data_IF_056967873070
#
_entry.id   IF_056967873070
#
_cell.length_a   1.000
_cell.length_b   1.000
_cell.length_c   1.000
_cell.angle_alpha   90.00
_cell.angle_beta   90.00
_cell.angle_gamma   90.00
#
_symmetry.space_group_name_H-M   'P 1'
#
loop_
_entity.id
_entity.type
_entity.pdbx_description
1 polymer ?
#
# COMPACT_ATOMS: atom_id res chain seq x y z
N UNK A 1 19.54 -9.27 17.44
CA UNK A 1 18.16 -10.00 17.53
C UNK A 1 18.30 -11.75 17.67
N UNK A 2 17.20 -11.82 18.44
CA UNK A 2 17.53 -13.54 18.47
C UNK A 2 16.50 -14.07 17.27
N UNK A 3 17.25 -15.33 17.11
CA UNK A 3 16.37 -15.94 15.43
C UNK A 3 15.12 -15.70 15.58
N UNK A 4 13.88 -16.09 16.34
CA UNK A 4 12.90 -15.87 16.40
C UNK A 4 12.48 -14.44 15.83
N UNK A 5 13.11 -13.65 16.29
CA UNK A 5 12.71 -12.07 16.04
C UNK A 5 13.13 -11.84 14.64
N UNK A 6 14.35 -12.50 14.11
CA UNK A 6 14.56 -12.23 12.16
C UNK A 6 13.66 -12.99 11.62
N UNK A 7 13.41 -14.18 12.02
CA UNK A 7 12.21 -14.75 11.34
C UNK A 7 10.93 -14.19 11.43
N UNK A 8 9.92 -13.84 12.13
CA UNK A 8 8.93 -12.54 12.16
C UNK A 8 9.10 -10.85 11.80
N UNK A 9 10.35 -10.69 11.89
CA UNK A 9 10.64 -9.71 10.45
C UNK A 9 10.43 -10.29 9.21
N UNK A 10 11.32 -11.17 9.30
CA UNK A 10 11.18 -11.44 7.43
C UNK A 10 10.18 -11.98 6.75
N UNK A 11 8.89 -12.48 7.74
CA UNK A 11 7.52 -12.87 7.43
C UNK A 11 6.75 -11.63 6.96
N UNK A 12 7.05 -10.64 8.00
CA UNK A 12 6.46 -8.95 7.79
C UNK A 12 6.96 -8.38 6.60
N UNK A 13 7.88 -8.93 6.12
CA UNK A 13 8.68 -8.06 5.30
C UNK A 13 8.61 -8.89 3.77
N UNK A 14 7.56 -10.25 4.07
CA UNK A 14 7.71 -11.15 2.61
C UNK A 14 5.86 -10.56 2.29
N UNK A 15 5.22 -10.24 3.77
CA UNK A 15 3.57 -9.90 2.94
C UNK A 15 3.87 -8.87 2.54
N UNK A 16 4.52 -7.47 3.08
CA UNK A 16 4.39 -6.31 2.55
C UNK A 16 4.91 -6.19 1.17
N UNK A 17 6.07 -6.96 0.65
CA UNK A 17 6.53 -7.03 -0.52
C UNK A 17 5.86 -7.70 -1.52
N UNK A 18 4.94 -8.56 -1.07
CA UNK A 18 3.96 -9.41 -1.75
C UNK A 18 2.67 -8.66 -2.21
N UNK A 19 2.41 -8.01 -1.57
CA UNK A 19 1.50 -6.92 -1.59
C UNK A 19 1.87 -5.62 -2.68
N UNK A 20 3.28 -5.40 -2.65
CA UNK A 20 3.61 -4.33 -3.29
C UNK A 20 3.67 -5.03 -4.80
N UNK A 21 4.04 -6.09 -4.92
CA UNK A 21 4.11 -6.79 -6.04
C UNK A 21 2.76 -6.69 -6.79
N UNK A 22 2.02 -7.59 -6.00
CA UNK A 22 0.17 -7.27 -6.72
C UNK A 22 -0.19 -6.24 -7.38
N UNK A 23 -0.12 -5.10 -6.64
CA UNK A 23 -0.33 -3.50 -7.09
C UNK A 23 0.27 -3.61 -8.11
N UNK A 24 1.71 -3.46 -8.21
CA UNK A 24 2.87 -3.33 -9.28
C UNK A 24 2.23 -4.26 -10.32
N UNK A 25 1.84 -5.06 -10.20
CA UNK A 25 1.66 -5.58 -11.82
C UNK A 25 0.37 -6.28 -12.13
N UNK A 26 -0.65 -6.24 -10.90
CA UNK A 26 -2.10 -5.90 -11.30
C UNK A 26 -3.02 -5.13 -11.13
N UNK A 27 -2.63 -4.13 -10.50
CA UNK A 27 -3.46 -3.48 -10.15
C UNK A 27 -3.85 -2.27 -11.69
N UNK A 28 -3.37 -2.20 -12.70
CA UNK A 28 -3.64 -1.89 -13.82
C UNK A 28 -4.32 -2.22 -14.37
N UNK A 29 -4.31 -3.47 -14.53
CA UNK A 29 -5.09 -4.14 -15.77
C UNK A 29 -6.22 -4.43 -14.62
N UNK A 30 -6.46 -4.50 -13.05
CA UNK A 30 -7.41 -4.47 -12.39
C UNK A 30 -8.20 -3.00 -13.11
N UNK A 31 -7.84 -2.07 -13.01
CA UNK A 31 -8.54 -0.58 -13.24
C UNK A 31 -9.08 -0.92 -14.70
N UNK A 32 -8.67 -1.33 -15.55
CA UNK A 32 -8.82 -1.30 -17.30
C UNK A 32 -9.39 -2.65 -17.45
N UNK A 33 -9.28 -3.87 -17.21
CA UNK A 33 -10.04 -4.83 -17.79
C UNK A 33 -11.28 -4.90 -17.11
N UNK A 34 -11.43 -5.72 -15.60
CA UNK A 34 -11.94 -5.65 -14.80
C UNK A 34 -13.19 -4.47 -14.18
N UNK A 35 -12.56 -3.07 -14.32
CA UNK A 35 -13.55 -2.13 -13.73
C UNK A 35 -14.30 -1.73 -14.87
N UNK A 36 -12.63 -1.48 -16.10
CA UNK A 36 -13.23 -0.68 -17.18
C UNK A 36 -12.95 0.81 -17.35
N UNK A 37 -11.97 1.02 -16.36
CA UNK A 37 -11.69 2.68 -16.55
C UNK A 37 -10.97 3.19 -17.61
N UNK A 38 -11.23 3.60 -18.11
CA UNK A 38 -10.17 4.64 -19.30
C UNK A 38 -8.79 4.55 -18.83
N UNK A 39 -7.62 4.03 -19.96
CA UNK A 39 -6.45 3.52 -19.55
C UNK A 39 -5.83 5.29 -19.00
N UNK A 40 -6.10 6.33 -19.37
CA UNK A 40 -5.72 7.74 -19.05
C UNK A 40 -5.98 7.94 -17.68
N UNK A 41 -7.73 7.65 -17.03
CA UNK A 41 -7.87 7.85 -15.86
C UNK A 41 -7.17 6.75 -14.83
N UNK A 42 -7.26 5.29 -15.29
CA UNK A 42 -6.11 4.44 -14.62
C UNK A 42 -4.64 4.45 -14.59
N UNK A 43 -4.53 5.63 -15.66
CA UNK A 43 -2.79 5.71 -15.63
C UNK A 43 -2.61 6.86 -14.47
N UNK A 44 -3.46 7.74 -14.36
CA UNK A 44 -3.34 9.35 -13.52
C UNK A 44 -3.37 8.21 -12.11
N UNK A 45 -4.52 7.58 -11.80
CA UNK A 45 -4.39 6.91 -10.25
C UNK A 45 -2.91 6.37 -9.91
N UNK A 46 -2.95 5.97 -11.20
CA UNK A 46 -1.54 4.96 -10.67
C UNK A 46 -0.30 5.96 -10.27
N UNK A 47 -0.23 6.66 -11.60
CA UNK A 47 1.01 7.71 -11.22
C UNK A 47 1.09 8.90 -9.82
N UNK A 48 0.05 9.39 -9.80
CA UNK A 48 -0.74 10.10 -8.46
C UNK A 48 -0.42 8.68 -7.14
N UNK A 49 -0.51 7.93 -6.85
CA UNK A 49 0.18 6.51 -5.74
C UNK A 49 0.95 6.54 -5.66
N UNK A 50 1.87 6.69 -6.91
CA UNK A 50 3.35 6.74 -6.93
C UNK A 50 4.15 7.88 -5.93
N UNK A 51 3.48 8.73 -6.98
CA UNK A 51 3.89 10.48 -6.23
C UNK A 51 3.59 10.31 -5.06
N UNK A 52 2.86 9.89 -4.75
CA UNK A 52 2.30 9.76 -2.88
C UNK A 52 3.66 8.64 -2.37
N UNK A 53 3.65 7.76 -3.01
CA UNK A 53 4.91 6.36 -2.21
C UNK A 53 6.19 7.41 -2.41
N UNK A 54 6.81 8.24 -3.02
CA UNK A 54 7.86 8.54 -3.48
C UNK A 54 8.43 10.18 -2.65
N UNK A 55 6.69 10.53 -2.16
CA UNK A 55 6.40 11.84 -0.92
C UNK A 55 7.45 11.12 0.30
N UNK A 56 6.14 10.33 0.69
CA UNK A 56 5.83 9.70 2.13
C UNK A 56 6.84 9.22 2.45
N UNK A 57 7.75 8.73 2.14
CA UNK A 57 8.92 7.23 2.00
C UNK A 57 9.81 8.24 2.68
N UNK A 58 10.37 9.82 2.12
CA UNK A 58 11.21 10.65 3.07
C UNK A 58 11.00 11.00 4.38
N UNK A 59 9.47 11.38 4.30
CA UNK A 59 9.07 12.27 5.56
C UNK A 59 8.96 11.03 6.58
N UNK A 60 8.27 9.80 6.04
CA UNK A 60 7.94 8.76 7.01
C UNK A 60 9.90 8.65 7.96
N UNK A 61 11.19 8.78 7.01
CA UNK A 61 12.26 8.69 6.91
C UNK A 61 12.20 9.40 7.73
N UNK A 62 12.35 10.70 8.03
CA UNK A 62 13.15 12.08 8.88
C UNK A 62 11.90 12.02 10.04
N UNK A 63 10.94 11.24 9.81
CA UNK A 63 10.09 11.05 11.27
C UNK A 63 10.28 10.18 11.98
N UNK A 64 10.68 9.18 11.56
CA UNK A 64 11.61 7.98 12.11
C UNK A 64 13.01 8.43 12.71
N UNK A 65 13.35 8.71 12.33
CA UNK A 65 14.89 9.73 12.61
C UNK A 65 14.62 10.28 13.66
N UNK A 66 13.68 11.39 14.41
CA UNK A 66 13.22 11.57 14.97
C UNK A 66 12.32 11.35 16.32
N UNK A 67 12.28 9.92 16.27
CA UNK A 67 11.39 9.61 17.16
C UNK A 67 12.20 8.85 17.94
N UNK A 68 12.21 9.36 19.62
CA UNK A 68 13.10 8.15 20.44
C UNK A 68 12.01 7.36 21.57
N UNK A 69 12.03 6.39 20.74
CA UNK A 69 10.89 5.34 21.70
C UNK A 69 11.37 4.52 22.54
N UNK A 70 10.89 4.54 23.61
CA UNK A 70 10.72 3.34 24.51
C UNK A 70 11.26 1.88 24.49
N UNK A 71 10.21 1.52 23.07
CA UNK A 71 10.26 -0.01 23.12
C UNK A 71 10.97 -0.13 21.71
N UNK A 72 12.06 0.59 21.70
CA UNK A 72 12.79 0.84 19.86
C UNK A 72 12.44 0.77 18.83
N UNK A 73 13.00 2.34 18.66
CA UNK A 73 12.24 2.74 16.98
C UNK A 73 11.48 1.80 15.78
N UNK A 74 11.94 0.51 15.81
CA UNK A 74 11.73 -0.09 14.92
C UNK A 74 10.25 -1.15 15.21
N UNK A 75 9.63 -1.05 16.52
CA UNK A 75 9.01 -2.15 16.55
C UNK A 75 7.75 -1.18 16.90
N UNK A 76 7.73 -0.29 17.07
CA UNK A 76 6.65 0.83 17.30
C UNK A 76 6.03 1.22 15.96
N UNK A 77 7.17 1.37 14.87
CA UNK A 77 6.34 1.95 13.74
C UNK A 77 5.37 0.31 12.76
N UNK A 78 6.26 -0.06 12.97
CA UNK A 78 5.96 -1.50 12.32
C UNK A 78 3.97 -1.90 12.24
N UNK A 79 4.62 -1.84 14.25
CA UNK A 79 3.34 -2.09 14.76
C UNK A 79 2.05 -1.02 14.00
N UNK A 80 2.46 0.43 14.34
CA UNK A 80 1.63 1.22 13.72
C UNK A 80 1.21 1.14 11.99
N UNK A 81 2.24 0.88 11.40
CA UNK A 81 2.03 0.73 10.09
C UNK A 81 1.69 -0.42 9.30
N UNK A 82 1.61 -1.71 9.79
CA UNK A 82 1.09 -3.05 9.41
C UNK A 82 -0.37 -2.57 9.29
N UNK A 83 -1.65 -1.77 10.25
CA UNK A 83 -2.49 -1.92 10.66
C UNK A 83 -3.44 -1.14 9.10
N UNK A 84 -2.86 0.21 8.99
CA UNK A 84 -3.61 1.10 7.94
C UNK A 84 -3.08 0.56 6.63
N UNK A 85 -1.54 -0.28 6.84
CA UNK A 85 -1.47 -0.86 5.71
C UNK A 85 -2.57 -1.80 4.88
N UNK A 86 -2.64 -2.74 5.80
CA UNK A 86 -3.70 -3.89 5.74
C UNK A 86 -5.05 -3.32 5.25
N UNK A 87 -5.24 -2.59 6.14
CA UNK A 87 -6.45 -1.83 5.46
C UNK A 87 -6.68 -1.01 4.35
N UNK A 88 -5.47 -0.66 4.04
CA UNK A 88 -5.91 0.04 2.62
C UNK A 88 -5.56 -0.73 1.56
N UNK A 89 -5.05 -1.81 1.79
CA UNK A 89 -4.71 -2.91 0.89
C UNK A 89 -6.38 -3.55 0.32
N UNK A 90 -6.80 -3.87 1.41
CA UNK A 90 -7.99 -4.48 1.68
C UNK A 90 -8.98 -3.51 0.78
N UNK A 91 -9.08 -2.33 0.56
CA UNK A 91 -9.93 -1.22 0.39
C UNK A 91 -9.65 -0.96 -1.05
N UNK A 92 -7.96 -0.96 -1.97
CA UNK A 92 -7.76 -0.92 -3.01
C UNK A 92 -8.68 -2.24 -3.97
N UNK A 93 -9.12 -3.40 -2.98
CA UNK A 93 -9.67 -4.31 -3.90
C UNK A 93 -11.54 -3.95 -3.66
N UNK A 94 -11.41 -3.71 -2.90
CA UNK A 94 -12.62 -3.36 -2.43
C UNK A 94 -13.87 -2.35 -3.22
N UNK A 95 -14.81 -3.33 -3.91
CA UNK A 95 -15.54 -2.71 -4.84
C UNK A 95 -16.82 -1.77 -4.22
N UNK A 96 -16.63 -0.59 -4.21
CA UNK A 96 -17.50 -0.37 -4.04
C UNK A 96 -19.10 -0.59 -4.52
N UNK A 97 -19.90 -1.19 -3.98
CA UNK A 97 -21.85 -1.02 -4.29
C UNK A 97 -21.95 -0.13 -5.05
N UNK A 98 -21.38 0.70 -4.91
CA UNK A 98 -22.32 2.17 -5.58
C UNK A 98 -21.67 2.39 -7.01
N UNK A 99 -21.20 2.04 -7.42
CA UNK A 99 -19.97 2.23 -8.97
C UNK A 99 -20.88 1.25 -9.76
N UNK A 100 -21.91 0.08 -9.42
CA UNK A 100 -22.67 -0.08 -9.93
C UNK A 100 -23.48 1.15 -10.63
N UNK A 101 -23.56 1.20 -11.96
CA UNK A 101 -24.53 2.19 -12.75
C UNK A 101 -24.33 3.86 -12.37
N UNK A 102 -23.56 4.57 -13.43
CA UNK A 102 -24.12 4.49 -15.14
C UNK A 102 -22.67 5.00 -15.56
N UNK A 103 -21.09 4.65 -14.96
CA UNK A 103 -19.75 5.55 -15.53
C UNK A 103 -19.40 4.67 -16.51
N UNK A 104 -19.92 3.80 -17.33
CA UNK A 104 -19.56 2.12 -18.19
C UNK A 104 -19.83 3.45 -19.63
N UNK A 105 -20.76 4.90 -19.33
CA UNK A 105 -21.02 5.50 -21.16
C UNK A 105 -20.74 6.82 -21.06
N UNK A 106 -19.13 7.22 -21.07
CA UNK A 106 -18.90 8.29 -21.55
C UNK A 106 -17.67 8.20 -21.86
#
# INVERSE_FOLDING_TARGET
>A
MKMRSKIGYALGDFGISIAYFIVGFFFMYYLTDILHISPLLAGAVVFIGKLWEGTSNPIIGVINDKIKSRFGRKRSFIMLGAIPFALSFILLWLIPATLGEPAKFA
#
